data_IF_796275406497
#
_entry.id   IF_796275406497
#
_cell.length_a   1.000
_cell.length_b   1.000
_cell.length_c   1.000
_cell.angle_alpha   90.00
_cell.angle_beta   90.00
_cell.angle_gamma   90.00
#
_symmetry.space_group_name_H-M   'P 1'
#
loop_
_entity.id
_entity.type
_entity.pdbx_description
1 polymer ?
#
# COMPACT_ATOMS: atom_id res chain seq x y z
N UNK A 1 -20.75 10.97 8.45
CA UNK A 1 -20.94 11.23 7.84
C UNK A 1 -20.29 10.25 7.29
N UNK A 2 -20.27 9.28 6.91
CA UNK A 2 -20.56 8.46 5.87
C UNK A 2 -19.37 8.39 4.82
N UNK A 3 -19.18 8.34 4.86
CA UNK A 3 -18.43 8.87 3.89
C UNK A 3 -17.94 7.91 2.82
N UNK A 4 -18.46 8.24 1.79
CA UNK A 4 -17.45 7.59 0.08
C UNK A 4 -16.27 6.89 0.56
N UNK A 5 -15.23 7.86 1.69
CA UNK A 5 -14.36 7.35 2.05
C UNK A 5 -13.82 6.18 3.11
N UNK A 6 -15.32 6.02 3.73
CA UNK A 6 -14.54 4.70 4.65
C UNK A 6 -14.17 3.63 4.34
N UNK A 7 -14.26 3.10 3.30
CA UNK A 7 -13.50 1.74 2.38
C UNK A 7 -11.60 2.27 2.32
N UNK A 8 -11.87 3.41 2.08
CA UNK A 8 -10.78 3.86 1.83
C UNK A 8 -9.34 4.23 2.58
N UNK A 9 -8.12 4.29 2.41
CA UNK A 9 -7.07 4.99 3.09
C UNK A 9 -5.97 5.30 2.19
N UNK A 10 -5.57 6.84 2.63
CA UNK A 10 -4.62 7.50 1.79
C UNK A 10 -2.99 6.73 1.87
N UNK A 11 -2.40 7.69 1.61
CA UNK A 11 -1.23 7.00 1.58
C UNK A 11 -0.12 6.69 2.82
N UNK A 12 -0.66 7.80 3.96
CA UNK A 12 0.00 7.67 5.13
C UNK A 12 -0.46 6.46 5.42
N UNK A 13 -1.43 6.32 5.91
CA UNK A 13 -2.58 5.46 6.44
C UNK A 13 -1.86 4.06 5.98
N UNK A 14 -1.95 3.88 4.52
CA UNK A 14 -1.29 2.93 3.67
C UNK A 14 0.09 2.58 4.33
N UNK A 15 0.88 3.20 4.35
CA UNK A 15 2.18 3.36 4.97
C UNK A 15 2.53 2.82 6.07
N UNK A 16 1.75 3.25 7.06
CA UNK A 16 1.67 2.92 8.49
C UNK A 16 1.17 1.35 8.57
N UNK A 17 0.26 0.86 7.65
CA UNK A 17 -0.48 -0.54 7.54
C UNK A 17 1.20 -1.41 6.91
N UNK A 18 1.62 -1.15 5.99
CA UNK A 18 2.52 -2.02 5.65
C UNK A 18 3.98 -2.10 6.39
N UNK A 19 3.96 -1.19 6.97
CA UNK A 19 5.20 -0.25 7.73
C UNK A 19 6.17 -0.16 7.10
N UNK A 20 5.86 0.67 6.04
CA UNK A 20 6.83 1.35 5.04
C UNK A 20 6.86 2.85 4.94
N UNK A 21 7.70 3.78 4.17
CA UNK A 21 8.03 4.64 3.86
C UNK A 21 7.07 5.41 2.87
N UNK A 22 6.14 6.53 3.40
CA UNK A 22 5.11 6.72 2.20
C UNK A 22 5.34 7.32 0.92
N UNK A 23 6.86 7.27 0.77
CA UNK A 23 7.46 7.40 -0.74
C UNK A 23 6.99 5.70 -1.30
N UNK A 24 7.52 4.56 -0.64
CA UNK A 24 7.69 3.14 -0.60
C UNK A 24 6.10 3.16 -1.37
N UNK A 25 4.76 3.81 -0.95
CA UNK A 25 3.47 2.95 -1.15
C UNK A 25 3.64 4.00 -2.34
N UNK A 26 4.06 4.98 -2.95
CA UNK A 26 3.79 5.68 -4.10
C UNK A 26 4.33 5.05 -4.74
N UNK A 27 5.63 4.69 -4.78
CA UNK A 27 6.38 3.83 -5.53
C UNK A 27 5.50 2.43 -6.30
N UNK A 28 4.77 1.70 -5.24
CA UNK A 28 4.42 0.19 -5.20
C UNK A 28 3.34 0.87 -6.36
N UNK A 29 2.40 1.92 -6.18
CA UNK A 29 1.11 2.84 -6.83
C UNK A 29 1.78 2.70 -8.06
N UNK A 30 2.87 3.65 -8.48
CA UNK A 30 2.99 3.84 -9.51
C UNK A 30 3.68 2.71 -10.37
N UNK A 31 3.99 1.62 -9.77
CA UNK A 31 4.54 0.44 -10.78
C UNK A 31 3.51 -0.41 -10.72
N UNK A 32 2.62 -0.05 -10.06
CA UNK A 32 1.13 -0.93 -10.48
C UNK A 32 1.05 -2.08 -9.45
N UNK A 33 1.90 -2.30 -8.46
CA UNK A 33 1.71 -3.24 -7.88
C UNK A 33 0.98 -2.52 -6.52
N UNK A 34 0.10 -2.24 -6.35
CA UNK A 34 -0.75 -1.57 -5.67
C UNK A 34 -1.60 -0.67 -6.25
N UNK A 35 -2.96 -1.51 -5.91
CA UNK A 35 -4.36 -0.86 -6.22
C UNK A 35 -4.46 0.37 -6.04
N UNK A 36 -4.67 1.62 -6.87
CA UNK A 36 -5.32 3.19 -6.19
C UNK A 36 -6.46 3.75 -7.08
N UNK A 37 -6.99 4.75 -6.80
CA UNK A 37 -7.56 5.47 -7.26
C UNK A 37 -7.07 6.83 -7.04
N UNK A 38 -7.20 7.61 -7.91
CA UNK A 38 -6.51 9.52 -7.89
C UNK A 38 -7.89 9.93 -7.49
N UNK A 39 -7.82 11.07 -6.80
CA UNK A 39 -9.01 11.70 -5.93
C UNK A 39 -8.78 13.13 -5.87
N UNK A 40 -8.85 14.09 -6.39
CA UNK A 40 -8.81 14.95 -5.93
C UNK A 40 -7.29 15.38 -5.68
N UNK A 41 -6.34 15.09 -6.46
CA UNK A 41 -5.03 15.11 -6.36
C UNK A 41 -4.48 14.06 -4.99
N UNK A 42 -5.32 12.97 -4.83
CA UNK A 42 -4.56 11.91 -3.81
C UNK A 42 -5.08 10.43 -4.62
N UNK A 43 -3.79 9.81 -3.83
CA UNK A 43 -4.03 8.46 -3.75
C UNK A 43 -5.12 7.89 -2.89
N UNK A 44 -6.29 6.95 -2.94
CA UNK A 44 -7.11 6.87 -1.97
C UNK A 44 -6.91 4.77 -2.70
N UNK A 45 -6.55 3.93 -1.63
CA UNK A 45 -6.45 3.11 -1.49
C UNK A 45 -7.32 2.05 -1.21
N UNK A 46 -8.03 1.28 -1.55
CA UNK A 46 -9.24 0.36 -0.86
C UNK A 46 -8.50 -0.47 0.06
N UNK A 47 -9.44 -0.22 1.46
CA UNK A 47 -8.91 -1.33 2.43
C UNK A 47 -8.84 -2.66 2.28
N UNK A 48 -9.86 -3.13 1.89
CA UNK A 48 -9.45 -4.51 1.28
C UNK A 48 -8.25 -4.64 0.11
N UNK A 49 -8.00 -4.10 -0.42
CA UNK A 49 -6.75 -4.13 -1.32
C UNK A 49 -5.48 -3.99 -1.17
N UNK A 50 -5.61 -3.36 0.13
CA UNK A 50 -4.46 -3.06 1.16
C UNK A 50 -4.32 -4.24 2.25
N UNK A 51 -5.13 -4.67 2.35
CA UNK A 51 -5.40 -6.05 3.02
C UNK A 51 -4.51 -7.30 2.75
N UNK A 52 -5.45 -7.41 1.35
CA UNK A 52 -4.48 -8.04 0.22
C UNK A 52 -3.26 -8.36 0.25
N UNK A 53 -2.73 -7.16 -0.55
CA UNK A 53 -1.60 -7.08 -0.31
C UNK A 53 -0.49 -7.01 0.64
N UNK A 54 -0.92 -6.38 2.01
CA UNK A 54 -0.51 -6.68 3.47
C UNK A 54 0.05 -7.94 3.63
N UNK A 55 -0.69 -9.03 3.33
CA UNK A 55 -0.89 -10.38 3.65
C UNK A 55 0.36 -10.96 2.71
N UNK A 56 0.77 -10.88 1.38
CA UNK A 56 1.52 -11.29 0.83
C UNK A 56 2.98 -10.56 0.79
N UNK A 57 2.60 -9.30 1.12
CA UNK A 57 4.09 -8.26 1.14
C UNK A 57 4.80 -8.64 2.13
N UNK A 58 5.85 -8.41 2.42
CA UNK A 58 7.08 -8.59 3.15
C UNK A 58 8.06 -7.70 2.94
N UNK A 59 7.96 -6.08 4.31
CA UNK A 59 8.84 -5.50 4.12
C UNK A 59 10.05 -5.87 5.16
N UNK A 60 10.10 -6.66 5.55
CA UNK A 60 11.58 -6.77 6.49
C UNK A 60 12.78 -7.31 5.28
N UNK A 61 13.70 -6.59 5.36
CA UNK A 61 14.69 -6.72 4.96
C UNK A 61 15.23 -8.17 4.62
N UNK A 62 15.51 -8.85 5.21
CA UNK A 62 15.64 -10.08 5.54
C UNK A 62 14.95 -11.18 4.43
N UNK A 63 13.98 -11.06 4.51
CA UNK A 63 12.88 -11.98 3.65
C UNK A 63 13.41 -11.64 2.43
N UNK A 64 13.36 -10.59 1.68
CA UNK A 64 13.39 -10.07 0.33
C UNK A 64 14.95 -10.48 0.13
N UNK A 65 15.90 -10.49 0.21
CA UNK A 65 17.15 -10.69 0.78
C UNK A 65 17.46 -12.18 0.07
N UNK A 66 16.49 -13.02 1.29
CA UNK A 66 17.02 -14.43 1.27
C UNK A 66 15.48 -15.01 -0.22
N UNK A 67 14.86 -14.27 -0.41
CA UNK A 67 14.25 -14.43 -1.43
C UNK A 67 14.67 -14.54 -2.86
N UNK A 68 15.42 -13.60 -2.71
CA UNK A 68 16.53 -13.56 -4.06
C UNK A 68 17.50 -14.45 -4.17
N UNK A 69 18.05 -15.25 -2.92
CA UNK A 69 19.25 -16.08 -3.27
C UNK A 69 18.58 -17.67 -3.75
N UNK A 70 17.05 -17.54 -3.87
CA UNK A 70 16.42 -18.51 -4.57
C UNK A 70 16.31 -18.80 -5.94
#
# INVERSE_FOLDING_TARGET
MDSVFENYVDIIEASRVLNVHPNTVRRLIQQGHLPATQFAGKYLIERDKLEIFRATYDSRPGSKAYRKLL
#
